data_IF_082385648189
#
_entry.id   IF_082385648189
#
_cell.length_a   1.000
_cell.length_b   1.000
_cell.length_c   1.000
_cell.angle_alpha   90.00
_cell.angle_beta   90.00
_cell.angle_gamma   90.00
#
_symmetry.space_group_name_H-M   'P 1'
#
loop_
_entity.id
_entity.type
_entity.pdbx_description
1 polymer ?
#
# COMPACT_ATOMS: atom_id res chain seq x y z
N UNK A 1 19.33 44.56 -14.87
CA UNK A 1 18.37 43.96 -13.73
C UNK A 1 17.19 43.11 -14.14
N UNK A 2 16.75 43.06 -15.16
CA UNK A 2 15.37 42.44 -15.85
C UNK A 2 15.87 40.94 -16.01
N UNK A 3 16.88 40.76 -16.21
CA UNK A 3 17.45 39.48 -16.84
C UNK A 3 17.65 38.15 -16.07
N UNK A 4 18.07 38.57 -14.88
CA UNK A 4 18.04 37.99 -13.28
C UNK A 4 16.82 37.17 -12.93
N UNK A 5 15.76 37.97 -13.48
CA UNK A 5 14.24 37.60 -12.65
C UNK A 5 13.96 36.68 -13.67
N UNK A 6 14.50 36.57 -14.82
CA UNK A 6 13.58 35.14 -15.97
C UNK A 6 14.84 33.97 -15.62
N UNK A 7 15.87 34.12 -15.09
CA UNK A 7 16.29 32.96 -14.55
C UNK A 7 16.30 32.49 -13.18
N UNK A 8 15.91 33.10 -12.26
CA UNK A 8 15.11 32.65 -11.26
C UNK A 8 13.67 32.07 -11.07
N UNK A 9 13.18 32.59 -12.04
CA UNK A 9 11.70 31.73 -12.37
C UNK A 9 11.60 30.67 -13.46
N UNK A 10 12.40 30.49 -13.97
CA UNK A 10 13.15 28.91 -14.53
C UNK A 10 13.52 28.04 -13.76
N UNK A 11 14.31 28.46 -12.77
CA UNK A 11 14.59 27.44 -11.37
C UNK A 11 13.81 27.25 -10.71
N UNK A 12 13.25 27.81 -10.54
CA UNK A 12 12.06 27.82 -9.70
C UNK A 12 10.76 26.44 -10.16
N UNK A 13 10.63 26.66 -11.63
CA UNK A 13 9.91 25.99 -12.51
C UNK A 13 10.47 24.49 -12.63
N UNK A 14 11.56 24.43 -12.75
CA UNK A 14 12.44 23.79 -12.47
C UNK A 14 12.38 22.33 -11.22
N UNK A 15 12.53 23.52 -10.22
CA UNK A 15 12.57 22.42 -8.44
C UNK A 15 11.14 22.12 -8.60
N UNK A 16 9.98 22.76 -8.79
CA UNK A 16 8.51 22.20 -8.39
C UNK A 16 8.73 21.09 -9.51
N UNK A 17 8.88 21.13 -10.71
CA UNK A 17 8.85 19.97 -11.55
C UNK A 17 9.10 18.42 -11.31
N UNK A 18 10.10 18.78 -10.29
CA UNK A 18 11.12 17.36 -9.82
C UNK A 18 9.99 16.76 -8.58
N UNK A 19 9.40 17.72 -7.90
CA UNK A 19 8.28 17.15 -6.41
C UNK A 19 7.22 16.30 -7.14
N UNK A 20 6.79 16.49 -8.17
CA UNK A 20 5.13 16.28 -8.81
C UNK A 20 5.50 13.96 -9.06
N UNK A 21 6.62 14.06 -9.22
CA UNK A 21 7.00 12.65 -9.40
C UNK A 21 6.79 11.24 -8.57
N UNK A 22 6.47 11.99 -7.28
CA UNK A 22 6.23 10.76 -5.86
C UNK A 22 5.00 10.51 -5.56
N UNK A 23 3.54 11.00 -6.60
CA UNK A 23 2.98 11.17 -5.78
C UNK A 23 2.10 8.88 -6.11
N UNK A 24 2.35 8.67 -7.43
CA UNK A 24 2.16 7.23 -7.95
C UNK A 24 3.49 5.94 -7.47
N UNK A 25 4.40 5.98 -6.82
CA UNK A 25 5.31 5.50 -6.62
C UNK A 25 5.47 4.67 -5.57
N UNK A 26 4.42 3.21 -5.63
CA UNK A 26 4.18 2.02 -4.51
C UNK A 26 6.35 1.82 -4.30
N UNK A 27 6.17 1.30 -2.93
CA UNK A 27 7.19 0.23 -2.60
C UNK A 27 8.13 -0.95 -3.95
N UNK A 28 8.91 -1.39 -3.83
CA UNK A 28 9.64 -2.78 -4.90
C UNK A 28 8.75 -3.82 -5.02
N UNK A 29 7.73 -4.11 -3.49
CA UNK A 29 7.40 -4.72 -3.34
C UNK A 29 5.18 -4.47 -3.28
N UNK A 30 4.99 -3.80 -3.63
CA UNK A 30 4.01 -3.29 -3.83
C UNK A 30 3.29 -2.81 -5.22
N UNK A 31 2.04 -3.42 -5.33
CA UNK A 31 1.14 -2.23 -6.76
C UNK A 31 0.35 -1.27 -6.51
N UNK A 32 0.08 -0.60 -7.30
CA UNK A 32 -0.76 0.51 -7.07
C UNK A 32 -2.17 -0.41 -7.28
N UNK A 33 -3.21 -0.19 -6.93
CA UNK A 33 -4.48 -0.15 -6.89
C UNK A 33 -5.86 0.47 -6.27
N UNK A 34 -6.95 0.28 -7.00
CA UNK A 34 -8.12 1.51 -6.58
C UNK A 34 -9.01 0.48 -5.97
N UNK A 35 -9.25 0.47 -4.67
CA UNK A 35 -10.36 -0.29 -4.15
C UNK A 35 -11.28 0.66 -3.55
N UNK A 36 -12.55 0.44 -3.50
CA UNK A 36 -13.40 1.53 -3.26
C UNK A 36 -13.40 2.90 -3.78
N UNK A 37 -13.12 2.74 -5.32
CA UNK A 37 -12.78 3.98 -6.00
C UNK A 37 -11.58 4.62 -5.99
N UNK A 38 -10.88 4.61 -4.72
CA UNK A 38 -9.57 5.40 -4.37
C UNK A 38 -8.23 4.65 -4.21
N UNK A 39 -6.84 5.35 -5.00
CA UNK A 39 -5.71 4.69 -5.14
C UNK A 39 -5.13 4.35 -3.68
N UNK A 40 -4.28 3.32 -3.70
CA UNK A 40 -3.47 3.09 -2.78
C UNK A 40 -2.22 1.82 -3.33
N UNK A 41 -1.32 1.55 -2.47
CA UNK A 41 -0.42 1.08 -2.19
C UNK A 41 -0.29 -0.32 -1.77
N UNK A 42 -0.48 -1.30 -1.80
CA UNK A 42 -0.81 -2.74 -1.75
C UNK A 42 0.67 -3.76 -1.89
N UNK A 43 0.54 -4.56 -0.76
CA UNK A 43 1.31 -5.82 -1.27
C UNK A 43 0.80 -6.38 -2.54
N UNK A 44 1.57 -6.58 -3.42
CA UNK A 44 1.43 -7.61 -4.19
C UNK A 44 1.09 -8.94 -3.81
N UNK A 45 0.54 -9.58 -4.72
CA UNK A 45 -0.13 -11.31 -4.73
C UNK A 45 0.99 -11.96 -4.15
N UNK A 46 0.37 -12.68 -2.92
CA UNK A 46 0.91 -13.67 -2.40
C UNK A 46 1.76 -13.37 -1.08
N UNK A 47 1.54 -11.69 -0.98
CA UNK A 47 2.64 -11.26 -0.15
C UNK A 47 1.46 -10.40 1.13
N UNK A 48 1.61 -10.23 2.19
CA UNK A 48 1.00 -9.33 3.17
C UNK A 48 1.62 -8.99 4.07
N UNK A 49 1.48 -7.31 4.26
CA UNK A 49 1.41 -6.11 5.36
C UNK A 49 1.79 -6.84 6.54
N UNK A 50 3.11 -6.35 6.90
CA UNK A 50 3.74 -6.89 8.32
C UNK A 50 4.03 -5.65 8.42
N UNK A 51 4.34 -4.40 10.01
CA UNK A 51 4.65 -4.08 10.11
C UNK A 51 5.62 -2.63 8.95
N UNK A 52 4.84 -2.29 8.14
CA UNK A 52 5.25 -1.55 7.07
C UNK A 52 5.96 -2.13 5.75
N UNK A 53 6.43 -3.64 6.19
CA UNK A 53 6.86 -4.62 5.29
C UNK A 53 5.85 -5.57 4.54
N UNK A 54 5.99 -5.77 2.94
CA UNK A 54 5.69 -6.67 2.38
C UNK A 54 6.18 -7.99 2.93
N UNK A 55 5.86 -9.39 3.42
CA UNK A 55 5.91 -10.25 3.80
C UNK A 55 5.51 -11.56 2.84
N UNK A 56 6.55 -12.90 2.52
CA UNK A 56 5.58 -13.64 2.16
C UNK A 56 4.22 -14.26 2.73
N UNK A 57 2.89 -14.42 2.35
CA UNK A 57 1.84 -15.21 3.48
C UNK A 57 2.54 -16.12 4.10
N UNK A 58 3.01 -17.00 3.15
CA UNK A 58 3.64 -18.33 3.77
C UNK A 58 4.54 -18.18 4.86
N UNK A 59 5.29 -16.58 5.23
CA UNK A 59 5.71 -16.61 6.32
C UNK A 59 4.70 -16.69 7.53
N UNK A 60 3.53 -16.67 6.96
CA UNK A 60 2.59 -16.29 8.50
C UNK A 60 1.80 -17.75 8.16
N UNK A 61 1.30 -17.87 9.92
CA UNK A 61 0.55 -19.22 10.03
C UNK A 61 -0.84 -18.64 10.59
N UNK A 62 -2.24 -18.81 10.48
CA UNK A 62 -3.23 -18.85 11.21
C UNK A 62 -3.20 -19.03 12.60
N UNK A 63 -3.57 -18.14 13.71
CA UNK A 63 -3.27 -18.92 14.88
C UNK A 63 -4.49 -19.09 15.86
N UNK A 64 -4.85 -20.31 16.61
CA UNK A 64 -6.29 -20.45 17.39
C UNK A 64 -5.98 -19.53 18.67
N UNK A 65 -5.35 -18.76 18.75
CA UNK A 65 -5.54 -17.42 19.55
C UNK A 65 -7.04 -16.92 20.04
N UNK A 66 -7.58 -17.03 20.69
CA UNK A 66 -8.94 -16.53 20.91
C UNK A 66 -9.24 -15.23 20.63
N UNK A 67 -8.93 -14.04 19.46
CA UNK A 67 -9.01 -12.77 19.54
C UNK A 67 -10.16 -12.65 18.70
N UNK A 68 -11.03 -11.88 19.35
CA UNK A 68 -12.20 -11.14 17.96
C UNK A 68 -11.87 -10.56 16.94
N UNK A 69 -11.96 -10.92 15.83
CA UNK A 69 -11.22 -10.06 14.49
C UNK A 69 -12.79 -9.83 13.93
N UNK A 70 -12.46 -8.79 12.90
CA UNK A 70 -13.34 -7.94 12.32
C UNK A 70 -13.88 -8.78 11.39
N UNK A 71 -15.13 -8.23 10.33
CA UNK A 71 -15.24 -9.04 9.06
C UNK A 71 -13.93 -9.35 8.06
N UNK A 72 -14.11 -10.29 7.38
CA UNK A 72 -13.08 -11.14 6.23
C UNK A 72 -11.75 -10.90 7.43
N UNK A 73 -10.85 -11.03 8.15
CA UNK A 73 -9.80 -10.63 8.72
C UNK A 73 -9.73 -12.52 9.73
N UNK A 74 -8.94 -12.76 10.14
CA UNK A 74 -8.48 -14.01 10.59
C UNK A 74 -7.17 -13.51 11.70
N UNK A 75 -6.99 -14.50 12.65
CA UNK A 75 -5.84 -13.82 14.03
C UNK A 75 -4.31 -14.52 12.88
N UNK A 76 -3.89 -13.99 12.70
CA UNK A 76 -2.65 -14.49 12.22
C UNK A 76 -1.03 -14.50 12.89
N UNK A 77 -0.48 -15.49 13.06
CA UNK A 77 0.89 -15.03 13.44
C UNK A 77 1.66 -14.96 12.25
N UNK A 78 2.64 -14.14 12.30
CA UNK A 78 3.90 -13.63 11.12
C UNK A 78 5.07 -13.56 12.71
N UNK A 79 6.00 -14.73 12.58
CA UNK A 79 7.18 -14.50 13.86
C UNK A 79 6.33 -14.52 14.84
N UNK A 80 7.02 -13.70 15.62
CA UNK A 80 6.50 -13.13 16.76
C UNK A 80 4.57 -11.67 17.12
N UNK A 81 4.56 -12.11 15.79
CA UNK A 81 3.49 -10.45 15.84
C UNK A 81 2.34 -11.66 15.80
N UNK A 82 1.04 -11.55 16.82
CA UNK A 82 0.24 -11.54 16.48
C UNK A 82 -1.09 -10.64 16.41
N UNK A 83 -2.22 -10.94 15.39
CA UNK A 83 -3.23 -9.89 14.76
C UNK A 83 -3.83 -10.53 14.23
N UNK A 84 -5.10 -9.49 14.09
CA UNK A 84 -6.20 -9.30 13.28
C UNK A 84 -5.85 -8.98 11.48
N UNK A 85 -5.74 -9.77 10.89
CA UNK A 85 -5.47 -9.36 9.51
C UNK A 85 -6.30 -9.46 8.44
N UNK A 86 -6.36 -9.09 7.50
CA UNK A 86 -7.15 -9.87 6.46
C UNK A 86 -6.79 -11.05 6.06
N UNK A 87 -7.88 -12.24 5.95
CA UNK A 87 -7.76 -13.35 5.06
C UNK A 87 -6.74 -13.68 3.71
N UNK A 88 -6.21 -14.38 3.88
CA UNK A 88 -5.81 -14.82 2.79
C UNK A 88 -6.38 -14.32 1.10
N UNK A 89 -5.91 -13.38 0.73
CA UNK A 89 -6.43 -12.69 -0.75
C UNK A 89 -7.22 -11.92 -0.94
N UNK A 90 -7.39 -10.90 0.86
CA UNK A 90 -7.83 -9.60 1.14
C UNK A 90 -7.29 -8.54 1.13
N UNK A 91 -7.23 -7.27 0.98
CA UNK A 91 -6.72 -6.22 0.69
C UNK A 91 -7.25 -5.01 1.75
N UNK A 92 -6.34 -4.47 3.10
CA UNK A 92 -7.05 -4.06 3.85
C UNK A 92 -6.86 -2.74 2.92
N UNK A 93 -7.27 -1.52 3.23
CA UNK A 93 -7.96 -0.44 3.07
C UNK A 93 -9.11 0.71 3.47
N UNK A 94 -8.75 1.49 4.48
CA UNK A 94 -9.48 2.38 5.02
C UNK A 94 -9.90 1.54 6.64
N UNK A 95 -9.38 0.62 7.34
CA UNK A 95 -9.93 0.11 7.98
C UNK A 95 -10.48 -1.34 7.54
N UNK A 96 -10.89 -1.46 6.46
CA UNK A 96 -12.17 -2.53 5.80
C UNK A 96 -11.18 -3.17 5.14
N UNK A 97 -11.16 -4.60 5.23
CA UNK A 97 -10.79 -5.60 3.99
C UNK A 97 -11.59 -5.76 3.14
N UNK A 98 -10.92 -5.58 1.58
CA UNK A 98 -12.05 -5.88 0.58
C UNK A 98 -11.28 -6.76 -0.51
N UNK A 99 -11.86 -7.71 -0.88
CA UNK A 99 -11.62 -8.76 -1.70
C UNK A 99 -10.17 -8.16 -2.98
N UNK A 100 -9.31 -9.07 -3.42
CA UNK A 100 -8.40 -8.17 -3.87
C UNK A 100 -9.04 -8.56 -5.49
N UNK A 101 -9.59 -9.02 -5.71
CA UNK A 101 -10.30 -9.59 -7.25
C UNK A 101 -11.29 -7.89 -7.17
N UNK A 102 -12.14 -7.44 -6.34
CA UNK A 102 -12.83 -6.56 -6.44
C UNK A 102 -11.65 -4.87 -6.43
N UNK A 103 -10.45 -4.90 -6.52
CA UNK A 103 -9.72 -4.06 -6.50
C UNK A 103 -8.68 -4.22 -7.94
N UNK A 104 -8.78 -2.95 -8.62
CA UNK A 104 -8.21 -2.96 -10.13
C UNK A 104 -7.12 -1.93 -9.95
N UNK A 105 -5.99 -2.82 -10.83
CA UNK A 105 -5.03 -2.32 -11.18
C UNK A 105 -5.22 -1.47 -12.29
N UNK A 106 -4.08 -0.32 -12.29
CA UNK A 106 -4.51 1.16 -12.98
C UNK A 106 -3.48 0.12 -14.35
N UNK A 107 -4.11 -0.09 -15.76
CA UNK A 107 -3.75 -0.62 -16.33
C UNK A 107 -3.08 1.14 -17.32
N UNK A 108 -2.10 0.74 -17.44
CA UNK A 108 -1.06 2.19 -18.05
C UNK A 108 -1.48 1.94 -19.85
#
# INVERSE_FOLDING_TARGET
MRSLIIGTILLVVIFLAQSVSCLNRCGAREELLYCSGSPGCFCVKGTVRIQQHCVPESACRISDVPINCGPNEVVQQCGHIIECRCRPGWLRFGGQCYSRLTCRAQRG
#
